data_IF_374828405670
#
_entry.id   IF_374828405670
#
_cell.length_a   1.000
_cell.length_b   1.000
_cell.length_c   1.000
_cell.angle_alpha   90.00
_cell.angle_beta   90.00
_cell.angle_gamma   90.00
#
_symmetry.space_group_name_H-M   'P 1'
#
loop_
_entity.id
_entity.type
_entity.pdbx_description
1 polymer ?
#
# COMPACT_ATOMS: atom_id res chain seq x y z
N UNK A 1 8.45 4.69 -21.04
CA UNK A 1 8.88 3.90 -21.90
C UNK A 1 7.47 3.83 -22.84
N UNK A 2 7.61 4.78 -23.88
CA UNK A 2 6.16 5.15 -25.14
C UNK A 2 6.64 3.35 -25.64
N UNK A 3 5.43 2.80 -25.84
CA UNK A 3 4.98 1.73 -26.56
C UNK A 3 5.00 -0.03 -25.84
N UNK A 4 5.45 0.13 -24.13
CA UNK A 4 5.44 -1.28 -23.36
C UNK A 4 3.96 -1.60 -23.22
N UNK A 5 3.82 -2.66 -23.11
CA UNK A 5 2.63 -2.99 -22.41
C UNK A 5 2.36 -2.83 -21.09
N UNK A 6 1.31 -2.05 -20.67
CA UNK A 6 0.75 -1.71 -19.45
C UNK A 6 -0.45 -2.44 -18.75
N UNK A 7 -0.09 -3.55 -17.91
CA UNK A 7 -1.26 -3.99 -17.08
C UNK A 7 -1.80 -3.39 -15.59
N UNK A 8 -2.96 -3.39 -15.66
CA UNK A 8 -3.58 -2.74 -14.58
C UNK A 8 -4.67 -3.76 -13.99
N UNK A 9 -3.87 -3.47 -12.53
CA UNK A 9 -4.73 -4.60 -11.72
C UNK A 9 -4.58 -3.85 -10.36
N UNK A 10 -6.09 -3.87 -9.57
CA UNK A 10 -6.96 -3.41 -8.83
C UNK A 10 -6.76 -3.70 -7.17
N UNK A 11 -5.72 -5.33 -7.44
CA UNK A 11 -6.18 -5.63 -5.62
C UNK A 11 -4.21 -5.63 -5.60
N UNK A 12 -3.72 -4.97 -4.69
CA UNK A 12 -2.66 -4.94 -3.98
C UNK A 12 -1.91 -6.25 -4.31
N UNK A 13 -2.10 -7.43 -3.32
CA UNK A 13 -2.13 -8.87 -3.57
C UNK A 13 -1.86 -8.97 -4.56
N UNK A 14 -2.71 -9.30 -5.59
CA UNK A 14 -2.11 -10.14 -7.15
C UNK A 14 -1.34 -9.06 -7.25
N UNK A 15 -1.24 -7.64 -7.44
CA UNK A 15 0.04 -7.44 -8.30
C UNK A 15 1.30 -7.55 -7.55
N UNK A 16 1.42 -7.59 -5.98
CA UNK A 16 2.55 -8.19 -5.32
C UNK A 16 2.92 -9.49 -6.61
N UNK A 17 2.30 -10.71 -6.27
CA UNK A 17 2.63 -12.08 -6.83
C UNK A 17 3.04 -12.26 -8.27
N UNK A 18 2.06 -11.02 -9.37
CA UNK A 18 3.02 -11.04 -10.82
C UNK A 18 4.22 -10.24 -10.75
N UNK A 19 4.81 -9.59 -9.58
CA UNK A 19 5.72 -8.78 -9.63
C UNK A 19 6.78 -10.06 -9.35
N UNK A 20 6.83 -10.54 -8.19
CA UNK A 20 7.55 -11.79 -7.65
C UNK A 20 7.80 -12.65 -8.64
N UNK A 21 6.63 -13.02 -9.68
CA UNK A 21 6.78 -14.28 -10.66
C UNK A 21 7.50 -13.62 -11.96
N UNK A 22 8.03 -12.49 -11.77
CA UNK A 22 8.64 -11.70 -12.57
C UNK A 22 8.44 -11.23 -13.93
N UNK A 23 7.11 -11.40 -13.79
CA UNK A 23 5.63 -11.20 -15.35
C UNK A 23 5.69 -9.75 -15.11
N UNK A 24 6.29 -8.99 -14.12
CA UNK A 24 6.45 -7.27 -14.60
C UNK A 24 7.17 -6.65 -13.14
N UNK A 25 7.02 -5.12 -13.75
CA UNK A 25 7.49 -4.44 -12.43
C UNK A 25 6.44 -2.99 -12.23
N UNK A 26 6.01 -2.21 -11.10
CA UNK A 26 5.22 -1.16 -10.82
C UNK A 26 5.77 -0.96 -9.37
N UNK A 27 4.83 -0.03 -9.25
CA UNK A 27 4.66 0.53 -7.22
C UNK A 27 3.96 -0.31 -6.67
N UNK A 28 4.07 -0.18 -5.54
CA UNK A 28 3.29 -1.28 -4.44
C UNK A 28 3.43 -0.75 -3.32
N UNK A 29 2.50 -0.22 -2.07
CA UNK A 29 2.83 0.12 -0.87
C UNK A 29 4.01 -0.44 -0.08
N UNK A 30 5.07 0.13 0.52
CA UNK A 30 6.46 -0.18 1.32
C UNK A 30 6.06 -1.35 2.05
N UNK A 31 4.92 -1.30 2.78
CA UNK A 31 4.74 -2.16 3.89
C UNK A 31 4.29 -3.44 3.33
N UNK A 32 3.90 -3.38 1.66
CA UNK A 32 3.91 -4.87 1.55
C UNK A 32 5.33 -5.48 0.99
N UNK A 33 5.90 -4.34 0.30
CA UNK A 33 6.98 -4.91 0.06
C UNK A 33 8.42 -5.39 0.75
N UNK A 34 7.92 -4.42 1.90
CA UNK A 34 9.06 -4.42 2.87
C UNK A 34 9.94 -6.00 3.22
N UNK A 35 8.72 -6.70 3.36
CA UNK A 35 9.90 -8.72 3.56
C UNK A 35 10.36 -9.20 2.37
N UNK A 36 10.27 -8.71 1.17
CA UNK A 36 10.62 -9.15 0.43
C UNK A 36 11.82 -8.74 -0.26
N UNK A 37 11.69 -7.46 -0.41
CA UNK A 37 12.79 -6.25 -0.35
C UNK A 37 14.17 -7.11 0.60
N UNK A 38 13.98 -7.39 2.29
CA UNK A 38 14.75 -7.61 2.89
C UNK A 38 15.01 -8.80 2.71
N UNK A 39 14.38 -9.50 2.39
CA UNK A 39 14.75 -11.32 2.00
C UNK A 39 15.40 -10.83 0.24
N UNK A 40 15.76 -10.22 -0.22
CA UNK A 40 16.55 -10.11 -1.37
C UNK A 40 15.84 -10.47 -2.99
N UNK A 41 14.28 -11.03 -2.75
CA UNK A 41 13.27 -11.13 -3.41
C UNK A 41 12.80 -10.47 -4.48
N UNK A 42 12.84 -8.99 -4.05
CA UNK A 42 12.42 -7.72 -4.86
C UNK A 42 13.95 -6.99 -4.81
N UNK A 43 13.93 -5.86 -5.74
CA UNK A 43 14.49 -4.81 -5.23
C UNK A 43 14.06 -3.70 -6.19
N UNK A 44 14.50 -2.30 -5.35
CA UNK A 44 13.84 -0.81 -6.16
C UNK A 44 14.41 -0.72 -6.89
N UNK A 45 13.88 -0.19 -8.52
CA UNK A 45 14.00 0.19 -9.30
C UNK A 45 14.07 2.07 -9.10
N UNK A 46 14.78 2.38 -10.01
CA UNK A 46 15.18 3.69 -9.87
C UNK A 46 14.45 4.20 -11.56
N UNK A 47 13.79 5.00 -11.62
CA UNK A 47 12.73 5.01 -12.94
C UNK A 47 12.07 7.00 -13.18
N UNK A 48 12.83 6.86 -13.72
CA UNK A 48 13.30 9.04 -14.12
C UNK A 48 11.80 9.59 -13.87
N UNK A 49 10.40 8.84 -14.04
CA UNK A 49 9.32 9.64 -14.04
C UNK A 49 8.22 8.68 -12.79
N UNK A 50 8.75 8.18 -12.23
CA UNK A 50 8.41 7.34 -11.21
C UNK A 50 8.43 7.74 -9.84
N UNK A 51 7.49 8.71 -8.90
CA UNK A 51 6.97 9.45 -8.25
C UNK A 51 6.67 8.32 -7.16
N UNK A 52 7.03 8.08 -6.12
CA UNK A 52 6.64 7.85 -4.85
C UNK A 52 5.75 8.36 -3.85
N UNK A 53 5.06 7.91 -3.41
CA UNK A 53 3.51 8.49 -2.98
C UNK A 53 3.06 8.50 -2.07
N UNK A 54 3.32 9.26 -1.23
CA UNK A 54 2.79 9.49 0.17
C UNK A 54 1.12 9.73 -0.09
N UNK A 55 0.17 8.24 0.65
CA UNK A 55 -1.03 8.76 0.64
C UNK A 55 -1.29 8.39 1.66
N UNK A 56 -1.80 9.79 2.24
CA UNK A 56 -2.77 9.93 4.06
C UNK A 56 -3.48 9.10 4.23
N UNK A 57 -3.40 8.21 5.56
CA UNK A 57 -4.76 7.23 6.09
C UNK A 57 -5.42 8.39 7.18
N UNK A 58 -6.89 8.41 6.88
CA UNK A 58 -7.63 9.03 7.83
C UNK A 58 -8.14 8.04 8.45
N UNK A 59 -8.70 8.55 9.64
CA UNK A 59 -9.84 7.69 10.33
C UNK A 59 -11.27 8.76 10.15
N UNK A 60 -12.13 8.09 10.34
CA UNK A 60 -13.71 8.87 9.67
C UNK A 60 -14.93 8.29 10.96
N UNK A 61 -15.83 8.90 11.81
CA UNK A 61 -16.45 8.72 12.45
C UNK A 61 -17.97 9.60 11.91
N UNK A 62 -18.95 8.76 12.34
CA UNK A 62 -20.54 9.93 12.15
C UNK A 62 -20.21 10.67 13.69
N UNK A 63 -20.33 12.17 12.83
CA UNK A 63 -20.25 12.99 14.63
C UNK A 63 -21.66 12.51 15.63
N UNK A 64 -22.62 12.33 15.57
CA UNK A 64 -23.93 11.86 16.20
C UNK A 64 -24.35 10.73 15.41
N UNK A 65 -24.92 9.39 16.19
CA UNK A 65 -24.60 9.75 17.89
C UNK A 65 -23.08 9.87 18.28
N UNK A 66 -22.60 10.07 19.61
CA UNK A 66 -21.76 9.68 20.08
C UNK A 66 -21.21 8.28 19.74
N UNK A 67 -19.47 7.77 19.72
CA UNK A 67 -19.82 6.52 19.86
C UNK A 67 -19.62 5.60 21.16
N UNK A 68 -20.42 4.61 21.01
CA UNK A 68 -20.17 3.48 21.89
C UNK A 68 -18.88 3.40 22.77
N UNK A 69 -18.95 2.57 23.84
CA UNK A 69 -17.17 2.41 24.39
C UNK A 69 -17.19 1.68 23.77
N UNK A 70 -17.30 0.28 23.06
CA UNK A 70 -16.08 -0.11 22.30
C UNK A 70 -15.89 0.80 21.07
N UNK A 71 -16.53 1.24 20.50
CA UNK A 71 -16.05 2.12 19.38
C UNK A 71 -15.45 3.36 20.03
N UNK A 72 -15.23 3.96 20.97
CA UNK A 72 -13.95 4.81 21.60
C UNK A 72 -12.70 3.95 21.52
N UNK A 73 -13.25 2.80 22.66
CA UNK A 73 -11.51 2.11 22.37
C UNK A 73 -11.48 1.54 21.15
N UNK A 74 -11.75 1.89 20.31
CA UNK A 74 -10.99 1.24 19.20
C UNK A 74 -10.74 2.30 18.29
N UNK A 75 -11.03 3.45 18.53
CA UNK A 75 -10.53 5.01 17.68
C UNK A 75 -9.12 4.98 18.61
N UNK A 76 -8.71 4.60 20.17
CA UNK A 76 -8.15 5.81 20.75
C UNK A 76 -6.84 4.64 20.34
N UNK A 77 -7.29 3.37 20.15
CA UNK A 77 -6.51 2.56 20.14
C UNK A 77 -5.73 2.51 17.94
N UNK A 78 -6.39 2.87 17.38
CA UNK A 78 -5.82 3.29 16.26
C UNK A 78 -5.00 4.80 16.29
N UNK A 79 -5.79 5.66 17.02
CA UNK A 79 -4.30 6.83 17.31
C UNK A 79 -3.37 6.55 17.92
N UNK A 80 -3.05 5.17 18.30
CA UNK A 80 -1.77 5.28 19.22
C UNK A 80 -0.88 3.96 17.85
N UNK A 81 -1.46 4.36 16.61
CA UNK A 81 -0.22 3.19 15.91
C UNK A 81 -0.29 4.00 14.83
N UNK A 82 0.31 4.86 14.50
CA UNK A 82 0.76 5.13 13.02
C UNK A 82 1.12 3.87 12.17
#
# INVERSE_FOLDING_TARGET
LEGGIRWRVNDVSAKLEIIRAGLGWGGLPEHVVSEALRAGELVVLDVQDFHIKNIPLYLLRPRKPAPGPAAQALWQQLLKRP
#
